data_IF_282563704887
#
_entry.id   IF_282563704887
#
_cell.length_a   1.000
_cell.length_b   1.000
_cell.length_c   1.000
_cell.angle_alpha   90.00
_cell.angle_beta   90.00
_cell.angle_gamma   90.00
#
_symmetry.space_group_name_H-M   'P 1'
#
loop_
_entity.id
_entity.type
_entity.pdbx_description
1 polymer ?
#
# COMPACT_ATOMS: atom_id res chain seq x y z
N UNK A 1 71.87 8.77 -59.98
CA UNK A 1 71.40 9.91 -59.10
C UNK A 1 69.81 9.82 -59.16
N UNK A 2 69.30 9.93 -59.99
CA UNK A 2 67.44 9.52 -60.66
C UNK A 2 66.36 8.72 -59.92
N UNK A 3 67.32 7.66 -60.10
CA UNK A 3 67.35 6.07 -59.48
C UNK A 3 66.76 6.22 -58.04
N UNK A 4 68.19 6.55 -57.33
CA UNK A 4 68.09 6.78 -55.64
C UNK A 4 66.76 7.66 -54.94
N UNK A 5 66.42 8.81 -55.66
CA UNK A 5 65.34 9.27 -55.08
C UNK A 5 64.13 8.68 -55.48
N UNK A 6 64.07 7.86 -56.40
CA UNK A 6 62.72 7.49 -56.61
C UNK A 6 62.13 6.36 -55.33
N UNK A 7 63.29 5.50 -55.56
CA UNK A 7 63.16 4.57 -54.38
C UNK A 7 63.38 4.99 -52.97
N UNK A 8 63.56 5.78 -52.89
CA UNK A 8 63.68 6.62 -50.80
C UNK A 8 61.71 7.70 -50.92
N UNK A 9 61.48 7.65 -52.00
CA UNK A 9 60.36 8.29 -52.03
C UNK A 9 59.09 7.19 -52.20
N UNK A 10 59.08 5.98 -52.60
CA UNK A 10 58.31 5.03 -52.62
C UNK A 10 58.30 4.14 -51.43
N UNK A 11 59.80 4.34 -50.31
CA UNK A 11 59.64 4.17 -49.10
C UNK A 11 58.76 4.50 -48.35
N UNK A 12 59.38 6.01 -48.02
CA UNK A 12 58.63 7.02 -47.41
C UNK A 12 56.80 7.14 -47.62
N UNK A 13 56.19 6.59 -48.67
CA UNK A 13 54.39 6.58 -48.53
C UNK A 13 54.29 5.11 -47.61
N UNK A 14 55.26 4.59 -48.11
CA UNK A 14 54.78 2.85 -46.77
C UNK A 14 54.49 3.33 -45.26
N UNK A 15 55.55 3.57 -44.87
CA UNK A 15 55.52 4.11 -43.57
C UNK A 15 54.44 5.12 -43.09
N UNK A 16 53.49 6.34 -43.84
CA UNK A 16 53.14 6.83 -43.58
C UNK A 16 51.25 6.40 -43.05
N UNK A 17 51.33 5.40 -44.63
CA UNK A 17 50.25 4.08 -44.07
C UNK A 17 49.69 3.63 -43.32
N UNK A 18 51.03 2.62 -43.07
CA UNK A 18 50.97 1.70 -41.74
C UNK A 18 50.74 2.39 -40.35
N UNK A 19 50.47 3.87 -40.48
CA UNK A 19 50.90 5.07 -39.16
C UNK A 19 49.36 5.13 -38.92
N UNK A 20 48.76 5.41 -40.20
CA UNK A 20 46.92 6.13 -40.06
C UNK A 20 46.77 4.95 -40.31
N UNK A 21 46.60 3.69 -40.10
CA UNK A 21 46.01 2.62 -40.01
C UNK A 21 45.64 2.29 -38.55
N UNK A 22 47.27 2.27 -37.58
CA UNK A 22 47.65 2.13 -36.59
C UNK A 22 46.41 3.24 -35.25
N UNK A 23 46.73 4.33 -35.92
CA UNK A 23 46.00 5.33 -35.15
C UNK A 23 44.16 5.28 -35.28
N UNK A 24 43.83 4.73 -36.39
CA UNK A 24 42.40 4.08 -36.66
C UNK A 24 41.99 3.63 -35.59
N UNK A 25 42.81 2.34 -35.94
CA UNK A 25 42.51 1.26 -34.33
C UNK A 25 42.63 1.33 -32.90
N UNK A 26 43.56 2.34 -32.78
CA UNK A 26 43.75 3.00 -31.52
C UNK A 26 42.32 3.36 -31.34
N UNK A 27 41.34 4.43 -32.18
CA UNK A 27 40.74 5.41 -31.82
C UNK A 27 39.07 4.64 -31.43
N UNK A 28 39.15 3.44 -32.45
CA UNK A 28 38.04 2.49 -32.29
C UNK A 28 38.01 1.63 -31.14
N UNK A 29 39.49 1.44 -30.96
CA UNK A 29 39.39 0.35 -29.36
C UNK A 29 38.85 1.33 -28.10
N UNK A 30 39.20 2.57 -28.39
CA UNK A 30 39.03 3.68 -27.50
C UNK A 30 37.19 3.94 -27.29
N UNK A 31 36.84 3.67 -28.94
CA UNK A 31 35.15 4.18 -28.64
C UNK A 31 34.49 2.76 -28.15
N UNK A 32 35.13 1.70 -28.66
CA UNK A 32 34.50 0.47 -27.97
C UNK A 32 35.10 0.23 -26.35
N UNK A 33 36.02 1.14 -26.00
CA UNK A 33 35.72 0.74 -24.64
C UNK A 33 35.07 1.61 -23.71
N UNK A 34 34.63 2.82 -24.46
CA UNK A 34 33.77 3.98 -23.84
C UNK A 34 32.00 2.94 -24.12
N UNK A 35 31.94 2.43 -24.67
CA UNK A 35 30.66 1.80 -25.00
C UNK A 35 30.47 0.62 -24.47
N UNK A 36 31.14 -0.01 -23.77
CA UNK A 36 31.46 -0.91 -22.92
C UNK A 36 31.11 -0.44 -21.38
N UNK A 37 31.93 0.42 -20.89
CA UNK A 37 31.67 1.39 -20.07
C UNK A 37 30.22 1.67 -19.74
N UNK A 38 29.75 2.50 -20.84
CA UNK A 38 28.53 2.96 -20.96
C UNK A 38 27.54 1.80 -20.83
N UNK A 39 27.38 0.38 -21.31
CA UNK A 39 26.85 -0.59 -21.31
C UNK A 39 27.18 -0.99 -19.68
N UNK A 40 27.57 -1.15 -19.20
CA UNK A 40 27.93 -1.25 -17.86
C UNK A 40 26.95 -0.80 -16.75
N UNK A 41 27.33 0.53 -16.93
CA UNK A 41 26.89 1.58 -16.16
C UNK A 41 25.06 1.64 -16.91
N UNK A 42 24.63 1.06 -17.20
CA UNK A 42 23.24 1.14 -17.95
C UNK A 42 23.08 0.01 -17.73
N UNK A 43 23.74 -1.38 -17.79
CA UNK A 43 23.26 -2.43 -17.06
C UNK A 43 23.18 -2.43 -15.18
N UNK A 44 24.01 -2.05 -14.58
CA UNK A 44 24.06 -1.57 -13.54
C UNK A 44 22.91 -1.03 -12.55
N UNK A 45 22.33 0.09 -13.60
CA UNK A 45 20.95 1.40 -13.46
C UNK A 45 20.04 0.32 -13.86
N UNK A 46 20.21 -0.14 -14.89
CA UNK A 46 18.95 -1.08 -15.34
C UNK A 46 18.60 -2.02 -13.77
N UNK A 47 19.45 -2.68 -13.34
CA UNK A 47 19.69 -3.66 -12.42
C UNK A 47 19.14 -3.22 -11.34
N UNK A 48 19.36 -1.99 -10.35
CA UNK A 48 18.96 -1.53 -9.40
C UNK A 48 17.84 -1.17 -9.68
N UNK A 49 17.07 -0.68 -10.71
CA UNK A 49 15.91 -0.07 -11.28
C UNK A 49 14.63 -1.35 -11.14
N UNK A 50 15.13 -2.51 -11.40
CA UNK A 50 14.60 -3.89 -11.39
C UNK A 50 14.59 -4.14 -9.77
N UNK A 51 15.25 -4.11 -8.84
CA UNK A 51 15.48 -4.32 -8.15
C UNK A 51 14.70 -3.90 -6.92
N UNK A 52 14.49 -2.49 -7.11
CA UNK A 52 13.69 -1.21 -6.71
C UNK A 52 12.16 -1.95 -6.97
N UNK A 53 12.03 -1.77 -8.42
CA UNK A 53 10.69 -2.38 -8.73
C UNK A 53 10.28 -3.29 -7.87
N UNK A 54 11.32 -4.59 -7.97
CA UNK A 54 10.31 -5.94 -6.66
C UNK A 54 10.00 -5.37 -5.78
N UNK A 55 10.94 -4.72 -5.23
CA UNK A 55 10.99 -4.55 -3.50
C UNK A 55 9.03 -3.62 -3.79
N UNK A 56 8.95 -2.35 -4.38
CA UNK A 56 7.98 -1.83 -3.83
C UNK A 56 6.51 -2.58 -4.59
N UNK A 57 6.96 -3.47 -5.44
CA UNK A 57 5.81 -4.89 -5.73
C UNK A 57 5.34 -5.59 -4.75
N UNK A 58 6.46 -6.22 -3.65
CA UNK A 58 6.17 -7.03 -2.52
C UNK A 58 5.67 -5.85 -1.30
N UNK A 59 6.19 -4.45 -1.06
CA UNK A 59 5.67 -3.64 -0.35
C UNK A 59 3.91 -3.47 -0.90
N UNK A 60 3.59 -3.01 -2.02
CA UNK A 60 2.16 -2.93 -2.18
C UNK A 60 1.49 -4.44 -1.64
N UNK A 61 2.04 -5.62 -2.13
CA UNK A 61 1.14 -6.53 -1.82
C UNK A 61 1.15 -6.94 -0.58
N UNK A 62 2.03 -6.82 0.76
CA UNK A 62 1.86 -6.39 2.05
C UNK A 62 0.86 -5.34 2.31
N UNK A 63 0.83 -4.18 1.87
CA UNK A 63 0.33 -3.43 2.41
C UNK A 63 -1.68 -3.42 2.00
N UNK A 64 -1.60 -4.21 0.99
CA UNK A 64 -2.87 -4.59 0.69
C UNK A 64 -3.13 -5.62 1.33
N UNK A 65 -2.63 -6.51 1.98
CA UNK A 65 -3.18 -7.24 3.19
C UNK A 65 -3.39 -7.29 3.88
N UNK A 66 -2.35 -5.69 4.33
CA UNK A 66 -2.96 -5.10 5.77
C UNK A 66 -4.00 -4.03 5.33
N UNK A 67 -4.22 -3.51 4.42
CA UNK A 67 -5.78 -2.83 4.31
C UNK A 67 -6.96 -4.03 4.01
N UNK A 68 -6.76 -5.03 4.03
CA UNK A 68 -7.91 -6.40 4.14
C UNK A 68 -8.05 -6.73 5.60
N UNK A 69 -7.07 -6.57 5.83
CA UNK A 69 -7.49 -6.93 7.86
C UNK A 69 -7.57 -5.99 8.14
N UNK A 70 -7.52 -4.61 7.92
CA UNK A 70 -7.97 -3.30 8.58
C UNK A 70 -9.89 -3.69 8.38
N UNK A 71 -9.81 -3.78 7.24
CA UNK A 71 -11.44 -3.93 6.71
C UNK A 71 -12.16 -4.61 7.46
N UNK A 72 -11.75 -5.76 7.59
CA UNK A 72 -11.98 -6.63 8.49
C UNK A 72 -12.54 -6.68 9.89
N UNK A 73 -11.24 -5.99 10.22
CA UNK A 73 -11.22 -5.29 11.77
C UNK A 73 -12.93 -4.18 11.85
N UNK A 74 -12.70 -3.52 10.38
CA UNK A 74 -13.93 -2.37 10.54
C UNK A 74 -15.39 -2.61 10.55
N UNK A 75 -15.63 -3.90 9.74
CA UNK A 75 -16.82 -4.68 9.65
C UNK A 75 -17.18 -5.73 10.97
N UNK A 76 -16.10 -6.04 11.62
CA UNK A 76 -16.59 -6.60 12.82
C UNK A 76 -17.08 -5.37 13.92
N UNK A 77 -16.33 -4.26 13.80
CA UNK A 77 -16.89 -3.61 14.81
C UNK A 77 -17.98 -2.97 14.49
N UNK A 78 -18.21 -2.37 13.50
CA UNK A 78 -19.55 -2.21 12.72
C UNK A 78 -20.71 -2.92 13.22
N UNK A 79 -20.34 -4.47 13.29
CA UNK A 79 -21.10 -5.52 13.81
C UNK A 79 -21.42 -5.59 14.88
N UNK A 80 -20.62 -5.34 15.77
CA UNK A 80 -20.36 -4.99 17.21
C UNK A 80 -21.59 -4.21 17.63
N UNK A 81 -21.44 -2.68 17.24
CA UNK A 81 -22.15 -1.89 17.25
C UNK A 81 -23.66 -2.00 16.55
N UNK A 82 -23.89 -2.80 15.64
CA UNK A 82 -25.06 -3.22 15.33
C UNK A 82 -26.25 -3.78 16.33
N UNK A 83 -25.06 -4.77 16.75
CA UNK A 83 -25.78 -6.04 18.06
C UNK A 83 -26.07 -5.10 19.12
N UNK A 84 -25.02 -4.26 19.13
CA UNK A 84 -24.94 -3.31 20.43
C UNK A 84 -26.94 -2.77 20.41
N UNK A 85 -27.09 -1.70 19.24
CA UNK A 85 -27.85 -1.02 19.14
C UNK A 85 -29.81 -1.69 19.48
N UNK A 86 -29.77 -3.17 18.69
CA UNK A 86 -29.68 -4.11 19.06
C UNK A 86 -30.68 -4.64 19.92
N UNK A 87 -29.97 -5.02 20.88
CA UNK A 87 -30.13 -5.18 22.25
C UNK A 87 -30.43 -4.03 23.03
N UNK A 88 -30.44 -2.77 22.87
CA UNK A 88 -31.03 -1.75 23.50
C UNK A 88 -32.58 -1.48 23.24
N UNK A 89 -32.55 -1.70 21.67
CA UNK A 89 -34.15 -2.01 21.43
C UNK A 89 -34.92 -2.99 21.68
N UNK A 90 -33.76 -4.41 22.07
CA UNK A 90 -34.93 -4.91 22.46
C UNK A 90 -35.31 -4.61 24.21
N UNK A 91 -34.42 -4.30 24.63
CA UNK A 91 -34.74 -3.68 26.38
C UNK A 91 -35.68 -2.71 26.61
N UNK A 92 -35.50 -1.87 25.36
CA UNK A 92 -36.41 -0.82 25.99
C UNK A 92 -38.20 -1.08 25.70
N UNK A 93 -37.72 -2.33 24.47
CA UNK A 93 -39.22 -2.32 24.33
C UNK A 93 -39.47 -3.55 25.39
N UNK A 94 -38.79 -4.62 26.25
CA UNK A 94 -39.35 -5.36 27.04
C UNK A 94 -39.39 -4.17 28.34
N UNK A 95 -38.66 -3.67 28.94
CA UNK A 95 -39.08 -2.79 29.72
C UNK A 95 -40.87 -1.99 29.22
N UNK A 96 -41.27 -1.45 28.42
CA UNK A 96 -42.24 -1.05 27.92
C UNK A 96 -43.67 -2.09 28.13
N UNK A 97 -43.09 -3.15 27.56
CA UNK A 97 -44.06 -4.36 27.81
C UNK A 97 -43.97 -4.41 29.16
N UNK A 98 -43.16 -4.61 30.27
CA UNK A 98 -43.51 -5.01 31.34
C UNK A 98 -44.44 -3.22 32.41
N UNK A 99 -44.32 -2.81 31.97
CA UNK A 99 -44.90 -0.97 32.27
C UNK A 99 -46.36 -1.52 31.91
N UNK A 100 -46.74 -1.90 30.71
CA UNK A 100 -47.89 -1.86 30.40
C UNK A 100 -48.39 -3.25 31.00
N UNK A 101 -47.85 -4.06 31.31
CA UNK A 101 -48.38 -5.41 32.24
C UNK A 101 -48.90 -4.89 33.75
N UNK A 102 -47.85 -3.86 34.55
CA UNK A 102 -47.76 -3.59 35.78
C UNK A 102 -48.88 -2.25 35.81
N UNK A 103 -49.32 -1.48 34.93
CA UNK A 103 -50.18 -0.86 34.76
C UNK A 103 -51.65 -0.91 34.85
N UNK A 104 -51.94 -2.93 34.23
CA UNK A 104 -52.92 -3.69 34.07
C UNK A 104 -52.88 -4.45 35.17
N UNK A 105 -52.19 -4.42 35.94
CA UNK A 105 -52.62 -5.53 37.01
C UNK A 105 -52.84 -5.01 38.28
N UNK A 106 -54.55 -5.49 38.43
CA UNK A 106 -55.24 -5.60 39.71
C UNK A 106 -54.54 -6.21 41.29
N UNK A 107 -53.59 -7.04 40.90
CA UNK A 107 -53.49 -7.93 41.71
C UNK A 107 -51.74 -7.17 42.20
N UNK A 108 -51.33 -7.10 43.65
CA UNK A 108 -50.14 -6.55 44.29
C UNK A 108 -49.21 -7.36 44.16
N UNK A 109 -49.43 -8.45 43.93
CA UNK A 109 -48.29 -9.30 43.98
C UNK A 109 -47.70 -9.75 42.23
N UNK A 110 -48.26 -9.44 41.47
CA UNK A 110 -47.83 -9.32 39.73
C UNK A 110 -46.92 -8.34 39.72
N UNK A 111 -47.99 -7.30 40.31
CA UNK A 111 -47.27 -5.65 40.20
C UNK A 111 -45.78 -5.28 40.48
N UNK A 112 -45.64 -6.52 41.74
CA UNK A 112 -44.15 -6.61 42.44
C UNK A 112 -42.89 -7.03 41.49
N UNK A 113 -43.66 -7.97 40.80
CA UNK A 113 -42.66 -8.88 39.96
C UNK A 113 -42.72 -7.79 38.96
N UNK A 114 -43.14 -7.49 38.54
CA UNK A 114 -43.16 -6.50 36.84
C UNK A 114 -42.36 -5.45 37.70
N UNK A 115 -42.28 -4.63 38.79
CA UNK A 115 -41.06 -3.70 39.09
C UNK A 115 -40.01 -4.56 39.29
N UNK A 116 -39.84 -5.62 39.85
CA UNK A 116 -38.39 -6.26 39.93
C UNK A 116 -37.89 -6.86 38.68
N UNK A 117 -38.73 -6.81 37.58
CA UNK A 117 -38.15 -6.99 36.39
C UNK A 117 -38.16 -6.00 35.53
N UNK A 118 -38.49 -4.86 35.36
CA UNK A 118 -38.50 -3.20 35.14
C UNK A 118 -36.75 -3.02 35.71
N UNK A 119 -36.73 -2.80 36.96
CA UNK A 119 -35.62 -2.86 37.71
C UNK A 119 -34.15 -3.80 37.34
N UNK A 120 -34.31 -4.73 36.50
CA UNK A 120 -33.55 -5.39 36.19
C UNK A 120 -33.33 -5.09 34.66
N UNK A 121 -34.42 -4.71 33.89
CA UNK A 121 -34.01 -4.38 32.52
C UNK A 121 -33.46 -3.23 32.44
N UNK A 122 -34.11 -2.00 33.17
CA UNK A 122 -33.40 -0.63 33.24
C UNK A 122 -31.51 -0.98 33.56
N UNK A 123 -31.34 -1.57 34.28
CA UNK A 123 -29.69 -1.85 34.70
C UNK A 123 -29.28 -2.31 33.80
N UNK A 124 -29.85 -3.63 32.85
CA UNK A 124 -29.16 -4.38 31.89
C UNK A 124 -29.54 -3.20 30.71
N UNK A 125 -30.08 -2.08 30.47
CA UNK A 125 -30.00 -0.79 29.63
C UNK A 125 -28.65 0.11 29.89
N UNK A 126 -28.64 0.10 30.99
CA UNK A 126 -27.44 1.39 31.54
C UNK A 126 -26.89 0.78 30.86
N UNK A 127 -26.64 -0.73 31.23
CA UNK A 127 -25.01 -1.54 31.08
C UNK A 127 -24.80 -1.87 29.40
N UNK A 128 -26.19 -1.73 28.74
CA UNK A 128 -26.09 -1.67 27.18
C UNK A 128 -25.91 -0.71 26.35
N UNK A 129 -25.89 0.27 27.31
CA UNK A 129 -25.67 1.85 26.83
C UNK A 129 -23.97 2.05 26.46
N UNK A 130 -23.25 1.82 27.91
CA UNK A 130 -21.95 1.88 28.30
C UNK A 130 -21.46 0.95 27.24
N UNK A 131 -21.51 -0.53 26.84
CA UNK A 131 -21.40 -1.20 25.80
C UNK A 131 -21.31 -0.44 24.21
N UNK A 132 -22.63 0.07 23.83
CA UNK A 132 -22.41 0.60 22.83
C UNK A 132 -21.35 1.93 23.01
N UNK A 133 -21.24 2.50 23.83
CA UNK A 133 -20.15 3.76 23.70
C UNK A 133 -18.87 3.44 23.25
N UNK A 134 -18.59 1.63 24.24
CA UNK A 134 -17.41 1.51 23.84
C UNK A 134 -17.08 1.12 22.17
N UNK A 135 -18.16 0.00 21.62
CA UNK A 135 -18.73 -0.35 20.69
C UNK A 135 -18.20 1.06 19.30
N UNK A 136 -18.85 2.25 19.27
CA UNK A 136 -18.71 3.27 18.92
C UNK A 136 -17.54 4.02 18.62
N UNK A 137 -16.59 3.50 19.96
CA UNK A 137 -15.15 4.51 19.69
C UNK A 137 -14.25 2.93 19.18
N UNK A 138 -14.80 1.38 19.45
CA UNK A 138 -13.91 0.59 18.08
C UNK A 138 -14.21 1.00 16.75
N UNK A 139 -15.30 1.28 16.33
CA UNK A 139 -15.91 1.18 15.28
C UNK A 139 -14.35 2.58 14.63
N UNK A 140 -14.57 3.79 15.20
CA UNK A 140 -14.26 4.82 15.47
C UNK A 140 -12.44 4.91 14.89
N UNK A 141 -12.04 3.89 16.01
CA UNK A 141 -10.44 3.20 15.48
C UNK A 141 -9.95 2.73 14.57
N UNK A 142 -10.73 1.40 14.39
CA UNK A 142 -10.60 0.55 13.21
C UNK A 142 -11.13 1.32 11.95
N UNK A 143 -12.03 2.13 11.43
CA UNK A 143 -12.05 2.98 10.65
C UNK A 143 -11.34 4.24 10.51
N UNK A 144 -10.63 4.73 11.41
CA UNK A 144 -9.23 5.44 11.15
C UNK A 144 -7.94 4.52 10.68
N UNK A 145 -8.01 3.40 11.16
CA UNK A 145 -6.53 2.38 10.90
C UNK A 145 -7.11 2.14 9.18
N UNK A 146 -7.91 1.75 8.98
CA UNK A 146 -8.79 1.40 7.52
C UNK A 146 -7.94 2.33 6.88
N UNK A 147 -8.42 3.71 6.60
CA UNK A 147 -8.09 5.32 6.22
C UNK A 147 -6.28 5.31 6.40
N UNK A 148 -5.59 4.67 7.40
CA UNK A 148 -4.26 5.17 7.39
C UNK A 148 -3.62 3.84 6.55
N UNK A 149 -3.71 2.78 6.41
CA UNK A 149 -3.09 1.64 5.45
C UNK A 149 -3.91 2.00 4.19
N UNK A 150 -4.62 2.45 3.91
CA UNK A 150 -5.22 3.00 2.57
C UNK A 150 -4.42 4.10 1.70
N UNK A 151 -3.99 4.83 3.07
CA UNK A 151 -3.51 6.15 2.33
C UNK A 151 -1.98 5.85 2.11
N UNK A 152 -1.40 4.45 3.33
CA UNK A 152 -0.61 4.32 2.97
C UNK A 152 -0.30 3.41 1.64
N UNK A 153 -1.14 2.42 0.88
CA UNK A 153 -1.30 1.73 0.18
C UNK A 153 -1.48 2.93 -1.53
N UNK A 154 -2.01 3.49 -1.34
CA UNK A 154 -1.88 4.82 -2.51
C UNK A 154 -0.61 5.17 -2.43
N UNK A 155 0.01 5.63 -1.39
CA UNK A 155 1.18 6.14 -1.45
C UNK A 155 2.39 5.12 -1.75
N UNK A 156 2.69 4.03 -1.88
CA UNK A 156 3.36 3.07 -2.66
C UNK A 156 2.86 2.61 -4.17
N UNK A 157 1.51 2.97 -4.28
CA UNK A 157 1.40 2.79 -5.57
C UNK A 157 1.54 4.27 -6.54
N UNK A 158 1.45 5.53 -5.94
CA UNK A 158 1.92 6.43 -6.77
C UNK A 158 3.78 6.55 -6.89
N UNK A 159 4.32 5.51 -5.83
CA UNK A 159 5.92 5.81 -6.05
C UNK A 159 6.51 4.73 -6.99
N UNK A 160 5.60 2.99 -7.29
CA UNK A 160 5.21 2.32 -8.53
C UNK A 160 5.09 3.12 -9.43
N UNK A 161 4.33 4.05 -9.88
CA UNK A 161 3.94 4.73 -11.00
C UNK A 161 4.89 5.73 -11.56
N UNK A 162 5.65 6.29 -10.93
CA UNK A 162 6.77 6.77 -10.52
C UNK A 162 7.80 6.53 -11.56
N UNK A 163 8.13 4.97 -10.89
CA UNK A 163 9.07 4.06 -11.22
C UNK A 163 8.95 3.92 -12.39
N UNK A 164 8.11 3.44 -13.18
CA UNK A 164 7.15 2.99 -14.01
C UNK A 164 7.54 4.04 -15.28
N UNK A 165 7.18 5.36 -15.21
CA UNK A 165 7.33 6.75 -15.71
C UNK A 165 8.94 6.92 -15.90
N UNK A 166 9.99 6.77 -15.11
CA UNK A 166 11.29 7.12 -15.02
C UNK A 166 11.78 5.98 -16.16
N UNK A 167 11.57 4.47 -16.25
CA UNK A 167 11.75 3.19 -16.89
C UNK A 167 11.21 3.56 -18.80
N UNK A 168 10.20 4.37 -18.99
CA UNK A 168 9.73 4.64 -20.30
C UNK A 168 10.99 5.27 -20.65
N UNK A 169 11.28 5.11 -22.13
CA UNK A 169 12.39 5.70 -22.68
C UNK A 169 11.57 7.28 -23.16
N UNK A 170 12.31 8.56 -23.56
CA UNK A 170 11.58 8.95 -23.89
C UNK A 170 10.56 8.98 -25.82
N UNK A 171 9.96 9.85 -26.19
CA UNK A 171 9.39 9.74 -26.75
C UNK A 171 9.96 9.66 -28.01
N UNK A 172 10.26 9.56 -29.07
CA UNK A 172 10.76 9.97 -30.54
C UNK A 172 10.10 10.32 -30.99
#
# INVERSE_FOLDING_TARGET
MRLLCLVTLLLAGHAIAAAQSQESDSQTLRALLEEVRQLRQDLKASNANFQRGYLLINRVQLQQTAVENASKRADIARGGMARAKEREHELAGAIKNEEEKQAKSGNPTESNQSAEMIARFKAALDKSFTEEQEQQAAVTNAEQQLRNEQAKLAELQDQLDQLDKALKPPPN
#
